data_IF_286687118880
#
_entry.id   IF_286687118880
#
_cell.length_a   1.000
_cell.length_b   1.000
_cell.length_c   1.000
_cell.angle_alpha   90.00
_cell.angle_beta   90.00
_cell.angle_gamma   90.00
#
_symmetry.space_group_name_H-M   'P 1'
#
loop_
_entity.id
_entity.type
_entity.pdbx_description
1 polymer ?
#
# COMPACT_ATOMS: atom_id res chain seq x y z
N UNK A 1 50.65 -6.53 5.18
CA UNK A 1 49.96 -5.94 5.98
C UNK A 1 49.33 -4.96 5.43
N UNK A 2 49.68 -4.45 4.30
CA UNK A 2 48.74 -3.39 3.88
C UNK A 2 47.53 -4.63 2.77
N UNK A 3 47.72 -5.33 2.24
CA UNK A 3 47.18 -6.05 0.90
C UNK A 3 45.49 -6.44 1.69
N UNK A 4 45.86 -6.83 3.22
CA UNK A 4 44.34 -7.48 4.12
C UNK A 4 43.35 -6.32 4.25
N UNK A 5 43.61 -5.45 4.20
CA UNK A 5 42.93 -3.99 4.80
C UNK A 5 41.81 -3.69 2.87
N UNK A 6 42.79 -3.61 2.35
CA UNK A 6 42.26 -3.59 0.59
C UNK A 6 41.26 -4.92 0.35
N UNK A 7 41.77 -6.14 0.52
CA UNK A 7 41.04 -7.07 0.19
C UNK A 7 39.49 -7.29 0.69
N UNK A 8 39.40 -6.51 2.42
CA UNK A 8 37.95 -6.72 2.71
C UNK A 8 37.22 -5.16 2.17
N UNK A 9 37.38 -4.29 1.75
CA UNK A 9 37.03 -3.29 0.81
C UNK A 9 36.54 -3.84 -0.46
N UNK A 10 37.09 -4.75 -1.17
CA UNK A 10 37.14 -5.17 -2.38
C UNK A 10 35.88 -6.01 -2.31
N UNK A 11 36.06 -6.85 -1.61
CA UNK A 11 34.51 -8.23 -1.07
C UNK A 11 33.92 -7.43 -0.39
N UNK A 12 33.67 -6.35 0.30
CA UNK A 12 32.88 -5.06 0.34
C UNK A 12 32.24 -4.51 -0.67
N UNK A 13 32.67 -3.93 -1.61
CA UNK A 13 32.37 -3.56 -2.98
C UNK A 13 31.69 -4.47 -3.72
N UNK A 14 32.67 -6.15 -3.84
CA UNK A 14 31.65 -6.61 -4.56
C UNK A 14 30.21 -7.16 -3.89
N UNK A 15 29.95 -7.41 -2.57
CA UNK A 15 28.90 -7.28 -1.83
C UNK A 15 27.93 -6.18 -2.21
N UNK A 16 28.43 -5.11 -2.50
CA UNK A 16 27.64 -4.19 -2.46
C UNK A 16 26.89 -3.94 -3.97
N UNK A 17 28.02 -4.32 -5.08
CA UNK A 17 27.13 -4.20 -6.57
C UNK A 17 26.42 -5.55 -6.59
N UNK A 18 26.18 -6.54 -5.72
CA UNK A 18 25.08 -7.68 -6.18
C UNK A 18 23.91 -7.27 -5.37
N UNK A 19 23.97 -6.01 -4.10
CA UNK A 19 23.32 -5.82 -3.27
C UNK A 19 22.28 -5.07 -4.41
N UNK A 20 23.31 -4.05 -4.84
CA UNK A 20 22.64 -2.88 -5.82
C UNK A 20 21.67 -3.51 -6.84
N UNK A 21 22.34 -4.34 -7.18
CA UNK A 21 21.81 -5.70 -8.70
C UNK A 21 20.54 -6.17 -8.59
N UNK A 22 20.47 -6.98 -7.23
CA UNK A 22 19.52 -7.41 -6.89
C UNK A 22 18.16 -6.35 -6.09
N UNK A 23 18.60 -5.22 -5.82
CA UNK A 23 18.14 -4.32 -4.77
C UNK A 23 17.13 -3.72 -6.02
N UNK A 24 18.00 -3.63 -7.47
CA UNK A 24 17.11 -2.96 -8.96
C UNK A 24 16.53 -4.22 -9.54
N UNK A 25 16.70 -5.64 -9.42
CA UNK A 25 15.71 -6.52 -9.88
C UNK A 25 14.31 -6.57 -8.95
N UNK A 26 14.75 -6.67 -7.77
CA UNK A 26 13.42 -6.44 -6.57
C UNK A 26 12.45 -5.16 -6.99
N UNK A 27 13.07 -3.61 -6.90
CA UNK A 27 12.40 -2.99 -7.35
C UNK A 27 11.35 -2.82 -8.20
N UNK A 28 12.22 -3.28 -9.50
CA UNK A 28 11.51 -3.32 -10.28
C UNK A 28 10.39 -4.36 -10.74
N UNK A 29 10.54 -5.44 -10.25
CA UNK A 29 9.16 -6.84 -9.86
C UNK A 29 8.17 -6.07 -8.86
N UNK A 30 8.45 -5.18 -7.67
CA UNK A 30 7.53 -4.85 -7.10
C UNK A 30 6.99 -3.46 -7.60
N UNK A 31 7.31 -2.74 -8.50
CA UNK A 31 7.23 -1.52 -9.17
C UNK A 31 5.61 -1.43 -9.05
N UNK A 32 4.78 -2.51 -9.82
CA UNK A 32 3.56 -2.48 -10.10
C UNK A 32 3.02 -2.53 -8.63
N UNK A 33 3.36 -3.10 -7.52
CA UNK A 33 2.76 -3.28 -6.18
C UNK A 33 3.15 -1.99 -5.21
N UNK A 34 4.05 -1.66 -6.05
CA UNK A 34 4.53 -0.03 -4.75
C UNK A 34 3.45 1.12 -6.00
N UNK A 35 3.50 1.41 -6.78
CA UNK A 35 2.48 1.96 -7.25
C UNK A 35 1.01 1.77 -7.07
N UNK A 36 0.71 0.64 -6.77
CA UNK A 36 -0.86 0.17 -6.15
C UNK A 36 -0.79 0.78 -4.52
N UNK A 37 0.07 0.44 -3.87
CA UNK A 37 0.85 0.69 -2.03
C UNK A 37 0.75 2.66 -2.18
N UNK A 38 0.84 3.00 -2.85
CA UNK A 38 0.92 4.43 -3.24
C UNK A 38 -0.54 4.97 -3.37
N UNK A 39 -1.11 4.22 -4.44
CA UNK A 39 -2.56 4.83 -4.54
C UNK A 39 -4.02 4.21 -3.45
N UNK A 40 -3.60 3.08 -2.52
CA UNK A 40 -4.19 2.66 -1.27
C UNK A 40 -3.65 3.76 0.22
N UNK A 41 -2.55 4.18 0.17
CA UNK A 41 -2.24 4.91 0.84
C UNK A 41 -2.66 6.69 1.03
N UNK A 42 -2.61 7.11 -0.59
CA UNK A 42 -2.76 8.44 -0.87
C UNK A 42 -4.15 8.42 -0.87
N UNK A 43 -4.85 7.55 -0.85
CA UNK A 43 -6.31 7.20 -0.62
C UNK A 43 -6.67 7.38 0.80
N UNK A 44 -5.93 6.54 1.45
CA UNK A 44 -6.39 6.38 3.06
C UNK A 44 -5.96 7.93 3.60
N UNK A 45 -5.03 8.35 3.17
CA UNK A 45 -4.30 9.91 3.82
C UNK A 45 -5.18 10.99 3.47
N UNK A 46 -6.04 11.01 2.44
CA UNK A 46 -6.96 11.70 1.93
C UNK A 46 -8.37 11.73 2.26
N UNK A 47 -8.51 11.27 2.97
CA UNK A 47 -9.78 11.21 3.72
C UNK A 47 -10.30 11.44 5.05
N UNK A 48 -9.30 12.64 5.42
CA UNK A 48 -9.08 12.73 6.75
C UNK A 48 -9.52 14.80 6.55
N UNK A 49 -9.79 15.73 7.64
CA UNK A 49 -10.00 16.51 7.74
C UNK A 49 -8.65 17.24 7.05
N UNK A 50 -8.75 18.57 6.34
CA UNK A 50 -7.39 18.77 5.22
C UNK A 50 -6.19 19.33 6.81
N UNK A 51 -6.94 19.84 7.73
CA UNK A 51 -6.07 20.45 8.60
C UNK A 51 -5.00 18.90 9.30
N UNK A 52 -5.17 17.52 9.12
CA UNK A 52 -5.20 16.43 9.83
C UNK A 52 -4.44 15.28 9.19
N UNK A 53 -4.46 15.50 7.82
CA UNK A 53 -3.68 15.17 7.01
C UNK A 53 -2.38 14.67 7.40
N UNK A 54 -1.32 16.05 7.23
CA UNK A 54 0.22 15.53 7.22
C UNK A 54 0.48 14.35 8.31
N UNK A 55 -0.10 14.98 10.18
CA UNK A 55 -0.07 14.70 11.27
C UNK A 55 -0.32 12.73 11.14
N UNK A 56 -1.21 12.85 10.24
CA UNK A 56 -2.06 11.49 10.29
C UNK A 56 -1.28 10.54 9.07
N UNK A 57 -0.69 10.94 8.38
CA UNK A 57 0.63 10.37 7.54
C UNK A 57 1.60 10.21 8.03
N UNK A 58 1.81 10.93 8.60
CA UNK A 58 3.46 10.55 10.19
C UNK A 58 2.93 9.30 10.77
N UNK A 59 1.79 9.03 11.09
CA UNK A 59 1.58 8.18 12.19
C UNK A 59 1.44 6.91 11.43
N UNK A 60 0.90 7.08 10.66
CA UNK A 60 0.30 5.68 9.19
C UNK A 60 2.42 5.21 9.07
N UNK A 61 3.12 6.65 8.44
CA UNK A 61 4.10 6.15 8.15
C UNK A 61 5.00 5.72 9.15
N UNK A 62 5.02 5.83 10.37
CA UNK A 62 5.96 5.69 11.88
C UNK A 62 5.11 3.98 12.17
N UNK A 63 3.93 3.70 11.91
CA UNK A 63 3.17 2.56 12.41
C UNK A 63 4.00 1.46 11.16
N UNK A 64 3.59 1.49 9.76
CA UNK A 64 4.41 0.92 8.45
C UNK A 64 5.88 1.18 8.85
N UNK A 65 6.57 1.55 9.37
CA UNK A 65 8.24 1.52 9.05
C UNK A 65 8.15 0.56 10.47
N UNK A 66 7.60 0.73 11.66
CA UNK A 66 7.54 -0.76 12.97
C UNK A 66 7.47 -1.94 12.26
N UNK A 67 6.22 -1.91 11.17
CA UNK A 67 5.74 -2.63 10.20
C UNK A 67 6.35 -3.63 9.69
N UNK A 68 7.66 -2.95 8.61
CA UNK A 68 8.62 -3.64 7.84
C UNK A 68 9.97 -4.00 8.91
N UNK A 69 10.18 -3.17 9.83
CA UNK A 69 11.31 -3.07 11.04
C UNK A 69 10.97 -5.16 11.27
N UNK A 70 9.94 -5.53 11.64
CA UNK A 70 9.11 -6.91 11.87
C UNK A 70 9.03 -7.62 10.72
N UNK A 71 8.45 -7.45 9.77
CA UNK A 71 8.53 -8.08 8.31
C UNK A 71 9.34 -8.98 7.83
N UNK A 72 10.46 -7.75 8.25
CA UNK A 72 11.93 -8.07 7.02
C UNK A 72 12.37 -9.51 8.21
N UNK A 73 12.98 -9.63 9.34
CA UNK A 73 13.78 -9.88 10.24
C UNK A 73 12.20 -11.54 9.90
N UNK A 74 11.77 -11.32 10.14
CA UNK A 74 10.46 -12.79 10.45
C UNK A 74 10.26 -13.31 8.52
N UNK A 75 10.23 -12.64 7.68
CA UNK A 75 10.36 -12.97 6.75
C UNK A 75 11.28 -13.92 6.35
N UNK A 76 12.86 -13.19 6.17
CA UNK A 76 14.21 -14.04 6.17
C UNK A 76 13.90 -15.81 7.25
N UNK A 77 13.63 -15.21 8.57
CA UNK A 77 13.44 -17.01 9.31
C UNK A 77 12.34 -17.24 9.00
N UNK A 78 10.92 -17.08 8.42
CA UNK A 78 10.40 -17.78 7.63
C UNK A 78 10.68 -18.77 6.44
N UNK A 79 11.16 -18.30 5.70
CA UNK A 79 12.19 -18.23 4.50
C UNK A 79 12.97 -19.77 4.77
N UNK A 80 13.37 -19.69 5.81
CA UNK A 80 14.99 -20.31 5.95
C UNK A 80 14.20 -21.96 6.61
N UNK A 81 13.23 -21.49 7.20
CA UNK A 81 12.92 -22.86 8.10
C UNK A 81 11.01 -23.14 7.56
N UNK A 82 10.19 -22.26 7.19
CA UNK A 82 8.91 -22.74 6.73
C UNK A 82 8.31 -21.52 6.02
N UNK A 83 9.10 -22.01 4.51
CA UNK A 83 9.00 -20.86 3.45
C UNK A 83 6.78 -21.51 2.99
N UNK A 84 6.44 -22.14 3.05
CA UNK A 84 5.27 -22.53 2.91
C UNK A 84 4.19 -21.86 3.40
N UNK A 85 4.59 -21.49 4.87
CA UNK A 85 3.48 -20.16 5.82
C UNK A 85 3.37 -19.49 4.89
N UNK A 86 4.16 -18.76 4.44
CA UNK A 86 4.38 -17.25 3.67
C UNK A 86 3.22 -17.42 2.40
N UNK A 87 3.40 -18.30 1.99
CA UNK A 87 1.60 -18.26 0.94
C UNK A 87 0.54 -18.20 1.78
N UNK A 88 0.36 -19.04 2.73
CA UNK A 88 -1.04 -18.95 3.18
C UNK A 88 -1.45 -17.40 4.13
N UNK A 89 -0.09 -16.83 4.31
CA UNK A 89 -0.59 -15.28 5.30
C UNK A 89 -0.39 -14.48 4.00
N UNK A 90 0.67 -14.44 3.06
CA UNK A 90 -0.59 -14.08 1.55
C UNK A 90 -1.98 -14.13 1.42
N UNK A 91 -1.96 -15.25 1.07
CA UNK A 91 -3.68 -15.51 0.46
C UNK A 91 -4.46 -14.65 1.61
N UNK A 92 -4.14 -15.32 2.75
CA UNK A 92 -5.13 -14.58 4.61
C UNK A 92 -5.48 -13.42 3.93
N UNK A 93 -4.11 -12.36 3.84
CA UNK A 93 -4.22 -11.15 3.46
C UNK A 93 -4.48 -10.42 1.99
N UNK A 94 -4.30 -11.12 1.06
CA UNK A 94 -5.61 -10.99 -0.06
C UNK A 94 -7.04 -10.98 0.45
N UNK A 95 -7.56 -12.21 1.03
CA UNK A 95 -8.91 -12.40 0.59
C UNK A 95 -9.29 -10.96 2.50
N UNK A 96 -8.57 -10.23 2.67
CA UNK A 96 -9.00 -9.11 3.38
C UNK A 96 -9.18 -8.06 2.43
N UNK A 97 -8.01 -7.97 1.68
CA UNK A 97 -7.77 -6.95 0.70
C UNK A 97 -9.54 -6.91 -0.09
N UNK A 98 -9.40 -8.07 -0.44
CA UNK A 98 -10.73 -8.53 -1.63
C UNK A 98 -11.46 -8.12 -1.31
N UNK A 99 -11.84 -8.01 0.23
CA UNK A 99 -12.81 -8.05 1.40
C UNK A 99 -13.14 -6.50 1.28
N UNK A 100 -12.20 -5.85 1.68
CA UNK A 100 -12.19 -4.32 1.80
C UNK A 100 -12.84 -3.76 0.32
N UNK A 101 -12.05 -4.14 -0.91
CA UNK A 101 -11.60 -3.68 -1.91
C UNK A 101 -13.32 -3.27 -2.24
N UNK A 102 -13.68 -5.08 -2.41
CA UNK A 102 -15.54 -4.89 -2.38
C UNK A 102 -16.38 -4.01 -2.08
N UNK A 103 -16.20 -4.15 -0.31
CA UNK A 103 -17.30 -3.76 0.49
C UNK A 103 -16.96 -2.03 -0.16
N UNK A 104 -15.98 -1.85 -0.59
CA UNK A 104 -15.87 0.18 -0.99
C UNK A 104 -16.78 0.01 -1.91
N UNK A 105 -16.92 -1.02 -2.94
CA UNK A 105 -17.87 -0.83 -4.21
C UNK A 105 -19.57 -0.81 -4.07
N UNK A 106 -19.45 -1.54 -3.28
CA UNK A 106 -20.69 -1.94 -3.03
C UNK A 106 -20.95 -0.28 -1.97
N UNK A 107 -20.57 -0.07 -1.07
CA UNK A 107 -20.77 1.49 -0.18
C UNK A 107 -21.19 2.23 -1.40
N UNK A 108 -19.88 2.77 -2.41
CA UNK A 108 -20.21 3.04 -3.45
C UNK A 108 -21.34 3.34 -4.38
N UNK A 109 -21.45 2.01 -4.42
CA UNK A 109 -22.75 1.88 -5.44
C UNK A 109 -24.60 1.82 -5.15
N UNK A 110 -24.36 1.56 -3.54
CA UNK A 110 -25.72 1.30 -3.01
C UNK A 110 -25.58 2.70 -1.85
N UNK A 111 -25.35 3.41 -1.50
CA UNK A 111 -25.15 4.92 -0.64
C UNK A 111 -25.17 5.94 -0.71
N UNK A 112 -25.19 6.36 -2.37
CA UNK A 112 -24.91 7.40 -3.23
C UNK A 112 -25.85 8.72 -2.50
N UNK A 113 -26.63 8.25 -1.61
CA UNK A 113 -28.13 8.97 -0.91
C UNK A 113 -27.87 9.62 0.21
N UNK A 114 -26.55 10.26 0.35
CA UNK A 114 -26.38 11.45 1.35
C UNK A 114 -26.21 12.80 0.84
N UNK A 115 -27.03 14.00 1.10
CA UNK A 115 -26.86 15.18 0.82
C UNK A 115 -26.10 15.79 1.06
N UNK A 116 -25.03 16.29 0.49
CA UNK A 116 -23.70 16.83 0.99
C UNK A 116 -24.00 17.82 2.09
N UNK A 117 -24.79 18.35 3.34
CA UNK A 117 -25.15 18.40 4.95
C UNK A 117 -25.38 17.59 5.88
N UNK A 118 -25.24 16.31 5.17
CA UNK A 118 -24.73 15.32 6.51
C UNK A 118 -23.59 14.90 6.85
N UNK A 119 -23.18 14.74 5.61
CA UNK A 119 -21.39 14.14 5.83
C UNK A 119 -20.35 15.01 6.72
N UNK A 120 -20.97 15.85 6.63
CA UNK A 120 -20.13 17.66 7.54
C UNK A 120 -20.37 17.35 9.07
N UNK A 121 -21.62 17.15 9.16
CA UNK A 121 -22.12 16.66 10.55
C UNK A 121 -21.61 15.32 11.14
N UNK A 122 -21.21 14.35 10.33
CA UNK A 122 -20.72 12.68 10.67
C UNK A 122 -19.39 12.79 11.46
N UNK A 123 -18.71 13.73 10.31
CA UNK A 123 -17.08 14.05 10.42
C UNK A 123 -17.26 14.55 11.30
N UNK A 124 -17.77 16.25 11.79
CA UNK A 124 -17.34 16.49 12.99
C UNK A 124 -17.65 15.55 14.07
N UNK A 125 -18.56 14.60 14.62
CA UNK A 125 -19.06 14.08 15.25
C UNK A 125 -17.79 12.63 15.34
N UNK A 126 -16.95 12.30 14.74
CA UNK A 126 -16.09 10.92 14.28
C UNK A 126 -15.18 11.69 15.62
N UNK A 127 -15.23 11.17 17.18
CA UNK A 127 -14.24 11.88 18.01
C UNK A 127 -12.69 11.06 17.39
N UNK A 128 -12.13 11.31 18.21
CA UNK A 128 -10.32 10.91 18.22
C UNK A 128 -10.14 9.28 18.14
N UNK A 129 -11.57 8.74 18.78
CA UNK A 129 -11.31 7.09 18.47
C UNK A 129 -11.26 6.75 17.50
N UNK A 130 -12.78 7.45 16.48
CA UNK A 130 -12.84 6.63 14.76
C UNK A 130 -11.49 7.25 14.11
N UNK A 131 -10.95 8.33 14.26
CA UNK A 131 -9.57 8.82 13.61
C UNK A 131 -8.51 7.46 14.02
N UNK A 132 -8.20 7.44 15.41
CA UNK A 132 -7.57 5.81 15.68
C UNK A 132 -7.63 4.50 14.97
N UNK A 133 -9.42 4.50 14.80
CA UNK A 133 -9.79 3.19 14.02
C UNK A 133 -8.89 3.57 12.41
N UNK A 134 -9.64 4.41 11.97
CA UNK A 134 -9.19 4.77 10.62
C UNK A 134 -7.38 4.71 10.38
N UNK A 135 -6.45 4.44 11.26
CA UNK A 135 -5.51 5.01 11.19
C UNK A 135 -4.77 3.53 11.28
N UNK A 136 -5.63 2.92 12.36
CA UNK A 136 -5.00 1.23 12.56
C UNK A 136 -5.47 0.46 11.13
N UNK A 137 -6.58 0.93 10.54
CA UNK A 137 -7.11 0.09 9.52
C UNK A 137 -5.96 0.12 8.49
N UNK A 138 -5.55 1.70 8.08
CA UNK A 138 -4.66 2.02 7.00
C UNK A 138 -3.27 1.18 6.92
N UNK A 139 -2.95 1.21 8.86
CA UNK A 139 -1.44 0.40 9.27
C UNK A 139 -1.50 -0.95 8.76
N UNK A 140 -3.19 -1.37 8.93
CA UNK A 140 -3.62 -2.76 8.20
C UNK A 140 -3.05 -3.40 7.15
N UNK A 141 -3.62 -2.71 6.56
CA UNK A 141 -3.86 -2.79 4.75
C UNK A 141 -2.10 -2.40 4.10
N UNK A 142 -1.63 -1.83 4.79
CA UNK A 142 -0.16 -1.40 4.71
C UNK A 142 0.85 -2.77 4.91
N UNK A 143 0.26 -3.13 6.02
CA UNK A 143 1.19 -4.33 6.58
C UNK A 143 1.20 -5.38 5.66
N UNK A 144 -0.28 -5.98 4.94
CA UNK A 144 -0.40 -6.65 4.05
C UNK A 144 0.57 -6.75 3.01
N UNK A 145 0.08 -5.18 2.24
CA UNK A 145 1.19 -4.87 1.40
C UNK A 145 2.83 -4.99 1.31
N UNK A 146 3.28 -4.78 2.20
CA UNK A 146 4.22 -4.75 2.63
C UNK A 146 5.01 -6.34 2.63
N UNK A 147 3.97 -6.66 3.58
CA UNK A 147 4.31 -8.50 3.56
C UNK A 147 4.65 -8.86 2.30
N UNK A 148 3.61 -8.45 1.11
CA UNK A 148 4.06 -9.20 -0.36
C UNK A 148 5.41 -8.46 -1.22
N UNK A 149 5.58 -6.81 -0.77
CA UNK A 149 6.57 -6.29 -1.55
C UNK A 149 8.18 -7.28 -0.64
N UNK A 150 8.00 -7.46 0.33
CA UNK A 150 9.28 -7.94 0.90
C UNK A 150 9.30 -9.12 0.89
N UNK A 151 8.35 -10.16 0.60
CA UNK A 151 8.14 -11.58 -0.26
C UNK A 151 8.82 -11.42 -1.54
N UNK A 152 8.52 -10.68 -2.32
CA UNK A 152 9.12 -10.62 -3.79
C UNK A 152 10.60 -10.35 -4.04
N UNK A 153 10.88 -9.30 -3.27
CA UNK A 153 12.12 -8.80 -2.44
C UNK A 153 12.86 -9.91 -2.51
N UNK A 154 12.43 -10.65 -1.18
CA UNK A 154 13.35 -11.92 -0.57
C UNK A 154 13.61 -12.69 -1.95
N UNK A 155 12.44 -13.09 -2.60
CA UNK A 155 12.86 -14.21 -3.93
C UNK A 155 13.43 -13.60 -4.81
N UNK A 156 13.34 -12.50 -5.49
CA UNK A 156 14.33 -11.81 -5.87
C UNK A 156 15.98 -11.74 -5.46
N UNK A 157 16.29 -11.70 -4.54
CA UNK A 157 17.70 -11.71 -3.84
C UNK A 157 17.99 -12.80 -3.83
N UNK A 158 17.06 -14.02 -3.35
CA UNK A 158 17.45 -15.34 -3.62
C UNK A 158 18.23 -16.06 -4.76
N UNK A 159 17.27 -14.97 -5.96
CA UNK A 159 17.35 -16.05 -7.15
C UNK A 159 19.31 -15.28 -7.66
N UNK A 160 19.20 -14.35 -6.99
CA UNK A 160 20.45 -12.98 -7.43
C UNK A 160 21.66 -13.67 -7.08
N UNK A 161 21.55 -14.23 -5.60
CA UNK A 161 22.75 -14.78 -4.86
C UNK A 161 22.46 -15.12 -3.60
N UNK A 162 22.61 -16.64 -3.47
CA UNK A 162 22.72 -17.70 -2.37
C UNK A 162 23.42 -16.68 -0.62
N UNK A 163 24.45 -15.44 -1.00
CA UNK A 163 24.56 -15.01 0.08
C UNK A 163 23.42 -14.22 1.16
N UNK A 164 23.19 -14.67 2.44
CA UNK A 164 22.35 -14.39 3.04
C UNK A 164 22.55 -12.40 3.53
N UNK A 165 23.94 -12.30 3.56
CA UNK A 165 24.00 -10.67 3.70
C UNK A 165 23.66 -10.20 2.47
N UNK A 166 24.04 -10.52 1.56
CA UNK A 166 22.94 -9.70 -0.02
C UNK A 166 21.21 -9.94 0.51
N UNK A 167 21.06 -11.28 1.30
CA UNK A 167 19.39 -10.94 0.99
C UNK A 167 19.05 -10.11 1.93
N UNK A 168 19.90 -9.79 3.30
CA UNK A 168 19.65 -9.17 4.26
C UNK A 168 19.66 -7.63 3.86
N UNK A 169 20.55 -7.18 3.25
CA UNK A 169 20.61 -5.88 2.62
C UNK A 169 19.64 -5.43 1.54
N UNK A 170 19.59 -6.25 0.50
CA UNK A 170 18.75 -6.19 -0.18
C UNK A 170 17.24 -5.88 -0.10
N UNK A 171 16.35 -6.99 1.13
CA UNK A 171 15.07 -6.85 1.32
C UNK A 171 15.02 -5.62 2.14
N UNK A 172 16.41 -5.36 2.99
CA UNK A 172 15.93 -3.99 3.73
C UNK A 172 16.21 -2.42 2.90
N UNK A 173 16.78 -2.72 2.05
CA UNK A 173 16.94 -1.67 0.86
C UNK A 173 16.03 -1.33 0.60
N UNK A 174 14.94 -2.24 -0.05
CA UNK A 174 13.86 -2.16 -0.87
C UNK A 174 12.62 -1.98 0.24
N UNK A 175 12.43 -2.41 1.10
CA UNK A 175 11.98 -1.84 2.41
C UNK A 175 11.83 -0.65 2.95
N UNK A 176 12.88 0.17 2.82
CA UNK A 176 13.40 1.83 2.89
C UNK A 176 12.88 2.45 2.14
N UNK A 177 13.26 1.67 0.74
CA UNK A 177 13.03 2.63 -0.21
C UNK A 177 11.52 2.70 -0.68
N UNK A 178 10.76 1.32 -0.20
CA UNK A 178 9.19 1.63 -0.21
C UNK A 178 8.65 2.41 0.54
N UNK A 179 8.75 2.81 1.84
CA UNK A 179 8.63 3.64 2.65
C UNK A 179 9.22 4.93 2.80
N UNK A 180 9.76 5.40 2.33
CA UNK A 180 10.36 6.82 1.74
C UNK A 180 9.61 7.15 0.72
N UNK A 181 9.60 6.47 -0.32
CA UNK A 181 9.27 6.40 -1.67
C UNK A 181 7.39 6.63 -1.77
N UNK A 182 7.12 5.67 -1.06
CA UNK A 182 5.64 5.86 -1.43
C UNK A 182 4.88 6.76 -0.40
N UNK A 183 5.68 6.72 1.17
CA UNK A 183 5.21 8.21 1.63
C UNK A 183 5.65 9.54 1.68
N UNK A 184 6.71 9.61 1.11
CA UNK A 184 7.10 10.71 0.61
C UNK A 184 6.40 11.36 -0.70
N UNK A 185 5.60 10.36 -1.65
CA UNK A 185 5.07 11.01 -2.38
C UNK A 185 3.47 11.08 -2.05
N UNK A 186 3.35 10.39 -1.39
CA UNK A 186 1.97 10.73 -0.53
C UNK A 186 2.00 11.86 -0.22
N UNK A 187 2.97 12.17 0.86
CA UNK A 187 3.41 13.65 1.74
C UNK A 187 3.30 14.83 0.48
N UNK A 188 3.88 14.58 -0.80
CA UNK A 188 4.22 16.15 -1.76
C UNK A 188 2.42 15.73 -2.52
N UNK A 189 1.51 15.20 -3.02
CA UNK A 189 0.51 14.89 -3.14
C UNK A 189 -0.19 15.99 -2.31
N UNK A 190 -0.65 15.50 -0.81
CA UNK A 190 -1.13 15.65 0.15
C UNK A 190 -0.67 17.89 0.27
N UNK A 191 0.47 17.63 0.04
CA UNK A 191 0.85 19.09 0.38
C UNK A 191 0.98 20.17 -1.09
N UNK A 192 -0.08 19.27 -1.78
CA UNK A 192 -0.46 20.74 -2.94
C UNK A 192 -1.00 21.69 -2.68
N UNK A 193 -2.29 21.71 -2.00
CA UNK A 193 -2.59 22.43 -1.28
C UNK A 193 -2.20 24.25 -0.91
N UNK A 194 -1.13 23.22 0.08
CA UNK A 194 -0.21 24.22 0.73
C UNK A 194 0.37 25.24 -0.22
N UNK A 195 1.41 24.18 -1.05
CA UNK A 195 2.23 25.06 -2.15
C UNK A 195 1.25 26.26 -2.58
N UNK A 196 0.22 25.62 -3.31
CA UNK A 196 -0.60 26.32 -3.92
C UNK A 196 -0.99 27.71 -3.45
N UNK A 197 -1.43 27.60 -2.05
CA UNK A 197 -1.67 28.86 -1.29
C UNK A 197 -0.45 29.75 -1.02
N UNK A 198 0.89 29.03 -0.71
CA UNK A 198 2.26 29.71 -0.57
C UNK A 198 2.56 30.44 -1.91
N UNK A 199 1.81 30.41 -3.09
CA UNK A 199 2.70 30.15 -4.71
C UNK A 199 1.43 31.69 -4.59
N UNK A 200 0.05 31.65 -4.62
CA UNK A 200 -0.84 32.89 -4.45
C UNK A 200 -0.10 34.25 -3.78
N UNK A 201 -0.18 33.63 -2.57
CA UNK A 201 0.45 34.77 -1.63
C UNK A 201 1.61 35.61 -1.81
N UNK A 202 2.67 34.41 -2.52
CA UNK A 202 3.91 34.97 -3.00
C UNK A 202 4.03 36.12 -4.26
N UNK A 203 2.93 35.79 -4.99
CA UNK A 203 2.81 36.28 -6.00
C UNK A 203 1.44 37.78 -5.80
N UNK A 204 1.35 37.75 -4.84
CA UNK A 204 0.01 39.36 -4.27
C UNK A 204 -1.21 38.65 -5.39
N UNK A 205 -1.92 37.68 -5.64
CA UNK A 205 -2.73 37.43 -6.45
C UNK A 205 -2.58 37.86 -7.86
N UNK A 206 -1.29 37.94 -8.43
CA UNK A 206 -1.19 38.50 -9.88
C UNK A 206 -0.39 37.55 -10.42
N UNK A 207 -0.11 37.22 -11.98
CA UNK A 207 0.50 37.17 -12.91
C UNK A 207 0.63 35.35 -13.31
N UNK A 208 1.33 34.78 -14.00
CA UNK A 208 0.96 33.34 -14.32
C UNK A 208 1.22 32.21 -12.86
N UNK A 209 2.31 32.73 -11.43
CA UNK A 209 2.71 32.40 -10.81
C UNK A 209 1.27 32.16 -9.82
N UNK A 210 0.02 33.14 -9.19
CA UNK A 210 -0.82 32.98 -9.17
C UNK A 210 -1.93 31.86 -9.66
N UNK A 211 -1.85 31.74 -11.08
CA UNK A 211 -2.83 31.08 -11.74
C UNK A 211 -2.13 29.53 -11.26
N UNK A 212 -1.12 29.73 -11.52
CA UNK A 212 -0.68 28.01 -11.04
C UNK A 212 -1.16 27.08 -9.35
N UNK A 213 -0.79 28.79 -8.37
CA UNK A 213 -1.32 28.30 -7.46
C UNK A 213 -2.71 28.07 -7.13
N UNK A 214 -3.80 28.88 -7.90
CA UNK A 214 -4.71 28.71 -8.33
C UNK A 214 -5.05 27.22 -8.74
N UNK A 215 -4.57 26.55 -9.45
CA UNK A 215 -4.77 25.17 -10.44
C UNK A 215 -4.34 24.26 -9.39
N UNK A 216 -3.19 24.64 -8.42
CA UNK A 216 -2.72 23.24 -7.44
C UNK A 216 -4.21 23.23 -6.80
N UNK A 217 -4.64 24.42 -5.90
CA UNK A 217 -5.64 24.27 -4.96
C UNK A 217 -6.97 23.62 -5.76
N UNK A 218 -7.25 24.21 -6.79
CA UNK A 218 -8.47 23.28 -7.80
C UNK A 218 -8.00 21.81 -8.08
N UNK A 219 -7.10 21.42 -7.99
CA UNK A 219 -7.19 19.87 -8.82
C UNK A 219 -7.03 19.51 -7.24
N UNK A 220 -6.68 19.51 -6.32
CA UNK A 220 -6.94 18.89 -5.16
C UNK A 220 -8.13 17.90 -4.85
N UNK A 221 -9.37 18.52 -5.24
CA UNK A 221 -10.62 17.73 -5.12
C UNK A 221 -10.17 16.74 -6.33
N UNK A 222 -10.25 17.08 -7.20
CA UNK A 222 -10.32 16.36 -8.70
C UNK A 222 -9.01 15.22 -8.04
N UNK A 223 -8.03 15.62 -7.82
CA UNK A 223 -6.83 14.72 -7.22
C UNK A 223 -7.56 13.24 -5.96
N UNK A 224 -8.05 13.57 -5.10
CA UNK A 224 -8.71 13.35 -4.08
C UNK A 224 -9.55 12.48 -4.36
N UNK A 225 -10.83 12.43 -5.13
CA UNK A 225 -11.72 11.57 -6.21
C UNK A 225 -11.48 10.53 -6.41
N UNK A 226 -10.30 11.05 -7.73
CA UNK A 226 -9.36 9.82 -8.41
C UNK A 226 -8.34 8.90 -7.14
N UNK A 227 -8.01 9.17 -6.86
CA UNK A 227 -7.07 8.36 -5.71
C UNK A 227 -8.30 7.21 -5.06
N UNK A 228 -9.51 7.94 -4.55
CA UNK A 228 -10.41 6.91 -4.18
C UNK A 228 -10.69 5.64 -5.17
N UNK A 229 -10.98 6.21 -6.47
CA UNK A 229 -11.46 5.36 -7.47
C UNK A 229 -9.78 4.07 -7.79
N UNK A 230 -9.25 4.92 -7.50
CA UNK A 230 -7.33 4.02 -8.26
C UNK A 230 -7.33 3.31 -6.78
N UNK A 231 -7.51 3.54 -5.35
CA UNK A 231 -7.37 3.04 -4.42
C UNK A 231 -7.83 2.06 -4.38
N UNK A 232 -9.26 1.51 -4.38
CA UNK A 232 -9.80 0.47 -4.51
C UNK A 232 -9.89 -0.08 -5.74
N UNK A 233 -9.74 0.22 -6.61
CA UNK A 233 -8.60 -0.66 -8.01
C UNK A 233 -8.20 -1.24 -7.24
N UNK A 234 -6.73 -0.77 -7.11
CA UNK A 234 -5.50 -1.21 -6.38
C UNK A 234 -5.85 -2.42 -5.43
N UNK A 235 -6.81 -2.37 -4.46
CA UNK A 235 -6.71 -3.29 -3.31
C UNK A 235 -7.47 -4.41 -3.95
N UNK A 236 -7.94 -4.11 -5.02
CA UNK A 236 -8.55 -5.79 -5.95
C UNK A 236 -7.76 -5.81 -6.82
N UNK A 237 -6.54 -5.20 -7.83
CA UNK A 237 -5.24 -5.64 -8.21
C UNK A 237 -4.47 -6.38 -7.42
N UNK A 238 -4.47 -6.00 -6.24
CA UNK A 238 -3.29 -6.44 -5.30
C UNK A 238 -3.47 -8.14 -4.39
N UNK A 239 -5.05 -7.95 -4.29
CA UNK A 239 -5.37 -8.80 -3.50
C UNK A 239 -5.70 -10.13 -4.85
N UNK A 240 -5.70 -9.66 -5.94
CA UNK A 240 -5.66 -10.52 -7.29
C UNK A 240 -4.51 -11.12 -7.70
N UNK A 241 -3.68 -10.69 -7.98
CA UNK A 241 -1.89 -10.82 -7.86
C UNK A 241 -1.49 -11.55 -7.05
N UNK A 242 -1.94 -11.50 -5.52
CA UNK A 242 -1.49 -11.84 -4.70
C UNK A 242 -2.27 -13.77 -4.73
N UNK A 243 -3.55 -13.82 -5.14
CA UNK A 243 -3.97 -14.96 -5.61
C UNK A 243 -3.57 -15.56 -6.55
N UNK A 244 -3.06 -14.75 -7.74
CA UNK A 244 -2.80 -15.27 -9.26
C UNK A 244 -1.10 -16.06 -9.23
N UNK A 245 -0.45 -15.29 -8.51
CA UNK A 245 1.38 -15.55 -7.73
C UNK A 245 1.18 -16.98 -6.81
N UNK A 246 0.02 -16.94 -5.84
CA UNK A 246 0.45 -18.23 -4.81
C UNK A 246 -0.67 -19.15 -5.30
N UNK A 247 -1.28 -19.40 -6.26
CA UNK A 247 -2.47 -20.30 -6.65
C UNK A 247 -2.48 -21.02 -7.66
N UNK A 248 -1.54 -22.14 -8.35
CA UNK A 248 -0.47 -22.67 -9.27
C UNK A 248 -2.19 -22.60 -10.24
N UNK A 249 -3.17 -23.01 -9.88
CA UNK A 249 -4.36 -23.34 -10.43
C UNK A 249 -4.69 -21.99 -11.61
N UNK A 250 -4.61 -20.74 -10.92
CA UNK A 250 -5.04 -20.02 -11.85
C UNK A 250 -3.66 -19.34 -12.71
N UNK A 251 -2.67 -19.48 -12.68
CA UNK A 251 -1.71 -19.32 -13.47
C UNK A 251 -2.07 -19.87 -15.02
N UNK A 252 -2.74 -20.64 -15.18
CA UNK A 252 -2.99 -21.09 -16.04
C UNK A 252 -4.51 -21.25 -16.71
N UNK A 253 -5.37 -20.61 -16.02
CA UNK A 253 -7.00 -20.14 -15.97
C UNK A 253 -6.45 -18.67 -17.77
N UNK A 254 -6.94 -18.78 -18.17
CA UNK A 254 -6.90 -18.17 -19.41
C UNK A 254 -5.64 -17.14 -19.68
N UNK A 255 -4.81 -17.68 -20.68
CA UNK A 255 -3.38 -17.65 -21.07
C UNK A 255 -3.16 -15.98 -21.91
N UNK A 256 -4.74 -16.01 -22.39
CA UNK A 256 -4.98 -15.04 -23.45
C UNK A 256 -5.50 -13.72 -22.60
N UNK A 257 -5.44 -13.25 -21.64
CA UNK A 257 -6.04 -12.71 -21.12
C UNK A 257 -4.78 -11.31 -20.76
N UNK A 258 -4.89 -10.29 -20.48
CA UNK A 258 -4.17 -9.12 -19.56
C UNK A 258 -3.82 -9.95 -17.96
N UNK A 259 -2.81 -9.65 -17.99
CA UNK A 259 -2.76 -10.11 -15.95
C UNK A 259 -3.39 -8.61 -15.81
N UNK A 260 -2.81 -7.67 -15.62
CA UNK A 260 -4.01 -6.80 -14.98
C UNK A 260 -5.69 -7.06 -14.73
N UNK A 261 -6.45 -7.30 -15.94
CA UNK A 261 -7.78 -7.85 -15.79
C UNK A 261 -8.00 -8.92 -14.70
N UNK A 262 -6.99 -9.80 -15.30
CA UNK A 262 -6.81 -11.49 -14.78
C UNK A 262 -6.96 -11.49 -13.43
N UNK A 263 -6.21 -10.40 -13.01
CA UNK A 263 -5.97 -10.17 -11.22
C UNK A 263 -6.84 -9.36 -10.88
N UNK A 264 -7.69 -8.35 -11.33
CA UNK A 264 -8.70 -7.04 -10.97
C UNK A 264 -10.00 -8.25 -11.16
N UNK A 265 -9.89 -9.49 -12.24
CA UNK A 265 -11.30 -10.75 -12.06
C UNK A 265 -10.82 -11.06 -10.77
N UNK A 266 -10.14 -11.91 -10.45
CA UNK A 266 -9.83 -12.77 -9.35
C UNK A 266 -10.16 -11.81 -7.77
N UNK A 267 -9.44 -10.89 -7.89
CA UNK A 267 -9.76 -10.10 -6.83
C UNK A 267 -11.34 -9.90 -6.48
N UNK A 268 -11.78 -9.13 -7.26
CA UNK A 268 -13.21 -9.41 -7.60
C UNK A 268 -14.14 -10.45 -7.22
N UNK A 269 -14.05 -11.81 -7.98
CA UNK A 269 -14.88 -12.65 -7.45
C UNK A 269 -14.51 -13.26 -5.97
N UNK A 270 -13.28 -13.29 -5.26
CA UNK A 270 -13.04 -13.69 -4.22
C UNK A 270 -13.61 -12.92 -3.14
N UNK A 271 -12.95 -11.19 -3.57
CA UNK A 271 -13.60 -10.48 -2.48
C UNK A 271 -15.54 -10.42 -2.25
N UNK A 272 -16.16 -10.64 -3.49
CA UNK A 272 -17.39 -10.81 -3.79
C UNK A 272 -18.00 -12.29 -2.74
N UNK A 273 -17.06 -13.33 -3.00
CA UNK A 273 -17.53 -14.33 -2.09
C UNK A 273 -17.12 -14.35 -1.00
N UNK A 274 -16.13 -13.68 -0.53
CA UNK A 274 -15.94 -13.67 1.13
C UNK A 274 -17.55 -12.70 1.81
N UNK A 275 -17.88 -11.45 1.09
CA UNK A 275 -18.77 -10.57 1.65
C UNK A 275 -19.89 -11.64 1.49
N UNK A 276 -20.35 -12.36 0.40
CA UNK A 276 -21.17 -13.32 0.50
C UNK A 276 -21.25 -14.00 1.82
N UNK A 277 -20.29 -14.69 2.10
CA UNK A 277 -19.74 -15.57 3.06
C UNK A 277 -19.92 -14.52 4.65
N UNK A 278 -19.62 -13.97 4.69
CA UNK A 278 -19.19 -12.97 5.46
C UNK A 278 -21.18 -12.14 6.09
N UNK A 279 -21.68 -11.89 5.39
CA UNK A 279 -23.23 -11.46 5.02
C UNK A 279 -24.22 -12.55 5.61
N UNK A 280 -23.59 -13.83 5.34
CA UNK A 280 -24.13 -15.51 5.14
C UNK A 280 -24.07 -15.52 7.11
N UNK A 281 -22.95 -15.28 7.34
CA UNK A 281 -22.38 -15.73 8.84
C UNK A 281 -23.35 -14.81 10.00
N UNK A 282 -23.03 -13.20 9.25
CA UNK A 282 -23.81 -12.04 10.43
C UNK A 282 -25.58 -12.10 10.43
N UNK A 283 -26.17 -13.43 9.47
CA UNK A 283 -27.32 -13.57 9.45
C UNK A 283 -27.85 -14.96 10.33
N UNK A 284 -26.58 -15.53 10.27
CA UNK A 284 -27.31 -16.71 11.10
C UNK A 284 -26.35 -16.49 12.57
N UNK A 285 -25.71 -15.36 12.95
CA UNK A 285 -25.30 -15.17 14.41
C UNK A 285 -26.76 -14.10 14.97
N UNK A 286 -27.26 -14.75 16.32
CA UNK A 286 -28.09 -13.83 16.55
C UNK A 286 -27.47 -12.49 17.15
N UNK A 287 -27.92 -11.69 16.16
CA UNK A 287 -27.82 -10.01 16.58
C UNK A 287 -27.94 -10.11 18.61
N UNK A 288 -26.22 -9.80 18.80
CA UNK A 288 -26.66 -9.10 20.52
C UNK A 288 -26.67 -7.51 20.08
N UNK A 289 -28.03 -7.51 20.66
CA UNK A 289 -28.91 -6.34 21.10
C UNK A 289 -27.98 -5.78 22.11
N UNK A 290 -26.57 -5.02 21.80
CA UNK A 290 -25.74 -3.79 22.77
C UNK A 290 -27.32 -3.16 23.11
N UNK A 291 -27.97 -3.38 23.78
CA UNK A 291 -28.30 -2.59 24.82
C UNK A 291 -27.50 -1.44 25.69
#
# INVERSE_FOLDING_TARGET
MASGIFAIFDDIAALMDDVAMASKIATRKTAGILGDDLAVNAEKATGFLESRELPVLWQITKGSFINKLIIVPIALLLNAYFSVIIQYILIAGGLFLAYEGVEKIIEFIFHREKKGEEVIQKVAEEGVDAEKAKIKSAIMTDFILSVEIVIIALNSAITSSDDFMTQVLTVSVVAIIATVGVYGIVALIVRMDDLGYRLIKRSNDKGVVSKLGHGLVKSLPIVIKVLAVVGTIALLLVSGGIFSHNIDYFHHLFPQIPSMLKEFALGLIMGLAVVAVVTLIKKMLPSKKTT
#
